data_IF_378548081295
#
_entry.id   IF_378548081295
#
_cell.length_a   1.000
_cell.length_b   1.000
_cell.length_c   1.000
_cell.angle_alpha   90.00
_cell.angle_beta   90.00
_cell.angle_gamma   90.00
#
_symmetry.space_group_name_H-M   'P 1'
#
loop_
_entity.id
_entity.type
_entity.pdbx_description
1 polymer ?
#
# COMPACT_ATOMS: atom_id res chain seq x y z
N UNK A 1 -57.43 -32.63 38.06
CA UNK A 1 -55.92 -33.37 37.27
C UNK A 1 -54.91 -32.34 36.68
N UNK A 2 -55.82 -31.14 36.67
CA UNK A 2 -54.55 -29.94 35.92
C UNK A 2 -53.64 -29.53 36.91
N UNK A 3 -54.14 -29.24 37.95
CA UNK A 3 -53.36 -28.81 39.56
C UNK A 3 -52.49 -29.36 40.30
N UNK A 4 -52.65 -30.86 39.74
CA UNK A 4 -51.33 -31.53 40.35
C UNK A 4 -50.09 -31.84 39.16
N UNK A 5 -50.94 -31.35 38.04
CA UNK A 5 -49.81 -31.40 36.71
C UNK A 5 -48.61 -30.14 37.04
N UNK A 6 -49.67 -29.15 37.36
CA UNK A 6 -49.07 -27.59 37.17
C UNK A 6 -48.02 -27.65 38.75
N UNK A 7 -48.47 -28.10 40.00
CA UNK A 7 -47.41 -28.70 40.70
C UNK A 7 -45.82 -29.38 40.42
N UNK A 8 -46.22 -30.51 40.02
CA UNK A 8 -44.77 -31.34 39.69
C UNK A 8 -44.31 -30.44 38.62
N UNK A 9 -44.94 -29.60 37.41
CA UNK A 9 -44.17 -29.11 36.48
C UNK A 9 -43.23 -27.49 37.36
N UNK A 10 -44.05 -27.21 38.28
CA UNK A 10 -42.81 -26.39 39.27
C UNK A 10 -42.10 -26.79 39.75
N UNK A 11 -42.42 -28.05 40.06
CA UNK A 11 -41.40 -28.81 41.20
C UNK A 11 -39.82 -29.44 40.20
N UNK A 12 -40.16 -29.35 39.11
CA UNK A 12 -39.02 -29.87 38.53
C UNK A 12 -38.35 -28.20 37.74
N UNK A 13 -39.25 -27.56 37.62
CA UNK A 13 -38.44 -26.44 37.25
C UNK A 13 -37.62 -25.59 38.57
N UNK A 14 -37.79 -25.69 39.81
CA UNK A 14 -37.22 -25.37 40.51
C UNK A 14 -36.31 -26.33 41.10
N UNK A 15 -35.78 -26.96 40.35
CA UNK A 15 -34.99 -28.35 40.82
C UNK A 15 -33.55 -27.83 40.27
N UNK A 16 -32.88 -27.66 41.37
CA UNK A 16 -31.15 -26.75 40.96
C UNK A 16 -30.13 -28.29 40.50
N UNK A 17 -30.56 -29.51 41.02
CA UNK A 17 -29.80 -30.60 39.84
C UNK A 17 -30.30 -30.17 38.13
N UNK A 18 -31.24 -29.62 37.92
CA UNK A 18 -31.41 -29.30 36.50
C UNK A 18 -30.99 -28.26 36.27
N UNK A 19 -31.16 -27.72 36.84
CA UNK A 19 -30.36 -26.07 36.42
C UNK A 19 -28.82 -25.93 36.13
N UNK A 20 -27.95 -26.96 37.43
CA UNK A 20 -27.24 -26.84 36.77
C UNK A 20 -26.40 -27.85 35.86
N UNK A 21 -27.25 -28.96 35.07
CA UNK A 21 -27.48 -29.92 34.42
C UNK A 21 -27.46 -28.89 33.39
N UNK A 22 -27.97 -28.18 32.88
CA UNK A 22 -28.53 -27.22 31.85
C UNK A 22 -27.51 -26.10 32.03
N UNK A 23 -26.43 -25.88 32.72
CA UNK A 23 -25.58 -24.74 32.77
C UNK A 23 -24.46 -25.53 32.18
N UNK A 24 -23.91 -26.72 32.49
CA UNK A 24 -23.12 -27.86 32.63
C UNK A 24 -23.18 -28.08 30.69
N UNK A 25 -24.47 -28.57 30.30
CA UNK A 25 -24.52 -28.37 29.04
C UNK A 25 -24.46 -27.52 27.95
N UNK A 26 -24.72 -26.20 28.36
CA UNK A 26 -24.58 -24.66 28.16
C UNK A 26 -22.63 -24.27 27.49
N UNK A 27 -22.57 -24.75 28.77
CA UNK A 27 -21.40 -24.86 28.61
C UNK A 27 -20.57 -25.33 28.20
N UNK A 28 -20.56 -26.71 27.88
CA UNK A 28 -20.32 -27.89 26.72
C UNK A 28 -20.21 -27.14 25.63
N UNK A 29 -21.51 -27.25 25.19
CA UNK A 29 -21.91 -26.62 23.84
C UNK A 29 -21.02 -25.49 23.51
N UNK A 30 -21.14 -24.31 24.32
CA UNK A 30 -19.98 -23.19 24.09
C UNK A 30 -18.96 -23.48 23.91
N UNK A 31 -18.47 -24.46 24.74
CA UNK A 31 -16.71 -24.77 24.16
C UNK A 31 -16.78 -25.41 22.85
N UNK A 32 -17.72 -26.54 22.38
CA UNK A 32 -17.55 -27.15 21.19
C UNK A 32 -17.84 -26.31 20.19
N UNK A 33 -18.36 -25.42 19.80
CA UNK A 33 -18.69 -23.90 19.54
C UNK A 33 -17.41 -23.17 19.02
N UNK A 34 -16.55 -22.73 20.09
CA UNK A 34 -15.39 -21.61 20.15
C UNK A 34 -14.48 -23.11 19.21
N UNK A 35 -14.08 -24.38 19.69
CA UNK A 35 -13.21 -25.13 19.29
C UNK A 35 -13.57 -25.20 17.94
N UNK A 36 -15.01 -25.50 17.13
CA UNK A 36 -15.36 -25.38 15.85
C UNK A 36 -15.24 -24.59 15.16
N UNK A 37 -15.15 -22.94 16.04
CA UNK A 37 -14.65 -21.65 15.03
C UNK A 37 -13.35 -21.53 14.82
N UNK A 38 -12.57 -22.45 16.15
CA UNK A 38 -10.87 -22.10 15.35
C UNK A 38 -10.12 -22.53 14.96
N UNK A 39 -11.39 -23.70 14.65
CA UNK A 39 -10.49 -25.25 13.40
C UNK A 39 -11.28 -24.64 12.07
N UNK A 40 -12.14 -23.74 11.93
CA UNK A 40 -12.89 -22.77 10.55
C UNK A 40 -11.67 -22.07 10.49
N UNK A 41 -11.54 -21.22 11.70
CA UNK A 41 -10.19 -20.32 11.44
C UNK A 41 -8.99 -20.49 10.80
N UNK A 42 -8.84 -21.39 11.50
CA UNK A 42 -7.22 -22.10 11.09
C UNK A 42 -7.33 -22.85 9.48
N UNK A 43 -8.24 -23.70 9.38
CA UNK A 43 -9.02 -23.45 7.91
C UNK A 43 -8.61 -22.15 6.92
N UNK A 44 -9.17 -21.04 6.95
CA UNK A 44 -9.41 -20.48 6.44
C UNK A 44 -8.32 -19.67 6.71
N UNK A 45 -7.41 -19.32 7.53
CA UNK A 45 -6.03 -18.71 7.21
C UNK A 45 -5.12 -19.90 6.74
N UNK A 46 -4.74 -21.09 7.04
CA UNK A 46 -4.18 -21.92 6.56
C UNK A 46 -4.79 -22.12 4.59
N UNK A 47 -5.54 -22.08 4.77
CA UNK A 47 -5.86 -22.45 2.99
C UNK A 47 -5.54 -20.84 1.91
N UNK A 48 -5.68 -19.72 2.98
CA UNK A 48 -5.20 -17.97 2.75
C UNK A 48 -3.56 -18.14 2.52
N UNK A 49 -2.64 -18.68 3.23
CA UNK A 49 -1.22 -18.55 3.28
C UNK A 49 -0.92 -19.48 2.20
N UNK A 50 -1.35 -20.86 1.91
CA UNK A 50 -1.31 -21.41 0.86
C UNK A 50 -1.60 -20.74 -0.76
N UNK A 51 -2.77 -19.68 -0.50
CA UNK A 51 -3.17 -19.17 -1.55
C UNK A 51 -1.93 -17.75 -2.09
N UNK A 52 -1.17 -17.77 -0.42
CA UNK A 52 -0.43 -16.27 -1.01
C UNK A 52 0.87 -16.82 -1.89
N UNK A 53 1.11 -18.26 -1.14
CA UNK A 53 2.44 -18.64 -2.06
C UNK A 53 2.37 -19.04 -2.92
N UNK A 54 1.56 -19.62 -3.63
CA UNK A 54 0.96 -19.84 -5.17
C UNK A 54 1.34 -18.22 -6.17
N UNK A 55 1.29 -16.89 -4.70
CA UNK A 55 1.18 -15.69 -5.87
C UNK A 55 2.47 -15.16 -5.68
N UNK A 56 3.54 -15.93 -4.81
CA UNK A 56 5.13 -14.98 -4.65
C UNK A 56 5.72 -16.58 -5.20
N UNK A 57 6.21 -16.42 -6.69
CA UNK A 57 7.09 -17.60 -7.07
C UNK A 57 8.33 -17.57 -5.98
N UNK A 58 8.76 -18.66 -5.56
CA UNK A 58 9.92 -19.04 -4.50
C UNK A 58 11.15 -18.93 -5.21
N UNK A 59 11.87 -18.56 -4.36
CA UNK A 59 13.33 -17.89 -4.69
C UNK A 59 14.43 -18.67 -5.82
N UNK A 60 13.77 -19.52 -5.96
CA UNK A 60 14.32 -20.47 -7.32
C UNK A 60 13.77 -20.60 -8.61
N UNK A 61 12.53 -20.08 -8.53
CA UNK A 61 12.26 -19.73 -9.79
C UNK A 61 12.18 -17.83 -9.83
N UNK A 62 12.21 -17.08 -8.79
CA UNK A 62 12.92 -15.70 -8.94
C UNK A 62 14.17 -15.91 -9.59
N UNK A 63 14.97 -16.89 -9.34
CA UNK A 63 16.46 -16.71 -9.36
C UNK A 63 16.50 -17.59 -11.19
N UNK A 64 15.74 -18.04 -11.50
CA UNK A 64 15.64 -18.75 -13.12
C UNK A 64 15.10 -17.63 -13.74
N UNK A 65 13.83 -17.00 -13.17
CA UNK A 65 13.18 -15.51 -14.06
C UNK A 65 14.35 -14.71 -14.22
N UNK A 66 15.12 -14.28 -12.94
CA UNK A 66 16.17 -13.38 -13.52
C UNK A 66 17.41 -13.61 -14.41
N UNK A 67 17.67 -15.46 -14.05
CA UNK A 67 19.11 -15.58 -15.23
C UNK A 67 18.43 -15.72 -16.77
N UNK A 68 16.99 -15.95 -17.21
CA UNK A 68 16.68 -15.62 -18.51
C UNK A 68 16.25 -14.36 -18.77
N UNK A 69 15.65 -13.53 -17.61
CA UNK A 69 16.20 -11.92 -17.96
C UNK A 69 17.45 -11.06 -18.58
N UNK A 70 18.56 -11.56 -17.94
CA UNK A 70 19.43 -10.60 -18.11
C UNK A 70 20.15 -10.79 -19.52
N UNK A 71 19.30 -11.32 -20.74
CA UNK A 71 19.98 -11.50 -21.98
C UNK A 71 19.46 -9.86 -22.34
N UNK A 72 18.52 -9.46 -22.04
CA UNK A 72 17.99 -7.92 -22.93
C UNK A 72 18.56 -6.66 -22.03
N UNK A 73 19.42 -6.34 -22.43
CA UNK A 73 20.07 -4.87 -21.91
C UNK A 73 18.47 -4.19 -21.93
N UNK A 74 18.33 -3.42 -20.46
CA UNK A 74 17.43 -2.51 -20.16
C UNK A 74 18.09 -1.52 -20.23
N UNK A 75 17.25 -0.28 -20.45
CA UNK A 75 17.38 1.44 -20.17
C UNK A 75 15.87 2.16 -19.28
N UNK A 76 16.78 2.72 -18.09
CA UNK A 76 15.26 3.54 -17.70
C UNK A 76 15.97 5.18 -17.77
N UNK A 77 14.92 6.15 -18.53
CA UNK A 77 15.21 7.20 -18.28
C UNK A 77 14.59 7.66 -17.34
N UNK A 78 15.28 8.84 -16.91
CA UNK A 78 14.97 9.70 -16.38
C UNK A 78 15.40 11.25 -16.39
N UNK A 79 14.26 11.84 -15.69
CA UNK A 79 14.62 13.75 -16.13
C UNK A 79 14.69 14.55 -14.79
N UNK A 80 15.52 14.96 -14.29
CA UNK A 80 15.57 15.89 -13.13
C UNK A 80 15.17 17.15 -13.57
N UNK A 81 15.06 17.87 -12.04
CA UNK A 81 14.56 19.76 -12.23
C UNK A 81 13.30 20.17 -13.18
N UNK A 82 12.77 18.96 -13.57
CA UNK A 82 11.71 19.51 -14.45
C UNK A 82 10.37 20.05 -13.49
N UNK A 83 9.39 20.75 -14.17
CA UNK A 83 8.81 20.79 -15.52
C UNK A 83 9.36 22.02 -15.83
N UNK A 84 10.02 22.08 -16.93
CA UNK A 84 10.52 23.22 -17.99
C UNK A 84 10.13 23.58 -19.15
N UNK A 85 10.28 24.78 -19.90
CA UNK A 85 9.70 24.88 -21.02
C UNK A 85 10.45 23.48 -22.12
N UNK A 86 10.95 22.51 -21.91
CA UNK A 86 11.59 22.22 -22.51
C UNK A 86 10.56 20.57 -22.37
N UNK A 87 9.90 20.72 -21.43
CA UNK A 87 9.27 19.18 -21.07
C UNK A 87 8.25 18.85 -21.94
N UNK A 88 7.45 19.71 -22.77
CA UNK A 88 6.40 19.61 -23.45
C UNK A 88 7.29 18.26 -24.90
N UNK A 89 8.53 19.23 -25.10
CA UNK A 89 8.83 18.49 -26.34
C UNK A 89 9.40 17.24 -26.00
N UNK A 90 9.86 17.21 -24.88
CA UNK A 90 10.38 15.74 -24.69
C UNK A 90 9.34 14.67 -24.24
N UNK A 91 8.13 14.82 -23.96
CA UNK A 91 7.31 14.27 -23.93
C UNK A 91 6.27 13.87 -25.21
N UNK A 92 6.29 15.01 -26.12
CA UNK A 92 6.30 14.37 -27.36
C UNK A 92 7.30 13.76 -27.84
N UNK A 93 8.36 13.73 -27.90
CA UNK A 93 9.59 12.56 -28.32
C UNK A 93 9.08 10.87 -27.96
N UNK A 94 8.93 11.09 -26.59
CA UNK A 94 8.46 10.28 -25.82
C UNK A 94 7.26 8.68 -25.96
N UNK A 95 6.77 9.81 -26.44
CA UNK A 95 5.18 9.62 -26.74
C UNK A 95 5.43 8.89 -28.38
N UNK A 96 6.18 9.78 -29.47
CA UNK A 96 6.27 9.18 -30.45
C UNK A 96 6.76 7.91 -30.63
N UNK A 97 8.25 8.02 -30.02
CA UNK A 97 8.92 6.41 -29.73
C UNK A 97 8.37 5.27 -28.91
N UNK A 98 7.30 5.58 -28.37
CA UNK A 98 6.51 4.90 -27.35
C UNK A 98 7.29 4.61 -25.98
N UNK A 99 7.99 5.39 -25.34
CA UNK A 99 8.63 4.98 -24.19
C UNK A 99 8.05 5.70 -23.26
N UNK A 100 8.45 5.21 -21.83
CA UNK A 100 7.87 5.49 -21.04
C UNK A 100 9.50 6.29 -19.73
N UNK A 101 9.25 7.24 -19.08
CA UNK A 101 10.19 7.84 -18.18
C UNK A 101 9.66 8.48 -16.85
N UNK A 102 11.07 8.58 -16.35
CA UNK A 102 10.35 8.46 -14.81
C UNK A 102 10.76 10.19 -14.67
N UNK A 103 10.00 10.86 -14.02
CA UNK A 103 9.93 12.58 -13.89
C UNK A 103 10.46 13.08 -12.46
N UNK A 104 11.69 13.17 -11.97
CA UNK A 104 11.82 13.49 -10.65
C UNK A 104 11.91 15.18 -10.81
N UNK A 105 10.39 15.57 -10.32
CA UNK A 105 10.45 17.68 -10.56
C UNK A 105 10.50 18.01 -9.39
N UNK A 106 10.31 19.14 -9.74
CA UNK A 106 10.98 20.37 -8.17
C UNK A 106 9.39 21.12 -8.62
N UNK A 107 9.12 22.00 -7.28
CA UNK A 107 8.20 22.82 -7.12
C UNK A 107 8.11 23.77 -7.91
N UNK A 108 7.17 24.00 -8.92
CA UNK A 108 7.07 25.24 -9.97
C UNK A 108 5.81 25.92 -10.08
N UNK A 109 5.60 27.20 -10.43
CA UNK A 109 4.16 27.84 -10.42
C UNK A 109 3.33 27.49 -11.01
N UNK A 110 2.25 27.72 -11.35
CA UNK A 110 0.62 27.36 -12.16
C UNK A 110 0.93 27.26 -13.33
N UNK A 111 2.13 27.83 -14.02
CA UNK A 111 2.47 28.06 -15.55
C UNK A 111 2.66 26.46 -15.88
N UNK A 112 3.66 25.78 -15.24
CA UNK A 112 3.64 24.85 -15.45
C UNK A 112 2.80 23.14 -15.00
N UNK A 113 1.55 23.46 -14.19
CA UNK A 113 0.79 22.37 -13.46
C UNK A 113 0.06 21.61 -14.91
N UNK A 114 -0.05 22.15 -15.77
CA UNK A 114 -0.38 21.08 -17.20
C UNK A 114 0.78 20.02 -17.38
N UNK A 115 2.10 20.54 -17.06
CA UNK A 115 3.06 19.64 -17.65
C UNK A 115 3.29 18.56 -16.65
N UNK A 116 2.40 18.84 -15.03
CA UNK A 116 2.46 17.40 -13.99
C UNK A 116 1.38 17.00 -14.43
N UNK A 117 0.46 17.10 -15.22
CA UNK A 117 -0.90 16.58 -15.35
C UNK A 117 -0.23 15.40 -16.53
N UNK A 118 0.45 16.28 -17.50
CA UNK A 118 0.68 15.94 -18.96
C UNK A 118 1.69 14.55 -18.93
N UNK A 119 2.56 14.21 -17.65
CA UNK A 119 3.18 13.26 -17.59
C UNK A 119 2.66 12.33 -17.11
N UNK A 120 1.58 12.17 -16.17
CA UNK A 120 1.11 11.19 -15.34
C UNK A 120 -0.04 10.63 -16.63
N UNK A 121 -0.98 11.89 -17.38
CA UNK A 121 -1.65 11.12 -18.35
C UNK A 121 -1.01 10.19 -19.39
N UNK A 122 -0.19 10.66 -20.17
CA UNK A 122 1.15 9.77 -20.74
C UNK A 122 1.43 9.21 -20.41
N UNK A 123 1.39 8.29 -18.94
CA UNK A 123 1.67 7.27 -18.47
C UNK A 123 3.11 7.10 -17.94
N UNK A 124 4.07 8.06 -17.89
CA UNK A 124 5.47 8.48 -17.29
C UNK A 124 5.00 8.29 -15.82
N UNK A 125 6.17 8.06 -15.07
CA UNK A 125 6.06 8.19 -13.81
C UNK A 125 6.11 9.05 -13.14
N UNK A 126 5.94 10.13 -12.36
CA UNK A 126 5.88 11.70 -11.47
C UNK A 126 6.48 10.62 -10.71
N UNK A 127 7.71 11.64 -10.25
CA UNK A 127 8.66 11.32 -8.47
C UNK A 127 8.72 13.28 -7.84
N UNK A 128 9.57 12.91 -6.59
CA UNK A 128 9.83 13.80 -6.01
C UNK A 128 11.16 14.28 -6.37
N UNK A 129 11.82 15.62 -6.51
CA UNK A 129 12.91 15.65 -6.47
C UNK A 129 13.31 16.43 -4.94
N UNK A 130 12.69 17.69 -5.00
CA UNK A 130 12.65 18.80 -3.91
C UNK A 130 11.40 19.68 -4.54
N UNK A 131 10.97 20.96 -3.84
CA UNK A 131 9.81 22.00 -3.74
C UNK A 131 10.75 22.84 -4.24
N UNK A 132 11.63 23.57 -3.55
CA UNK A 132 12.30 24.75 -3.61
C UNK A 132 13.86 24.67 -4.22
N UNK A 133 14.59 22.89 -4.54
CA UNK A 133 16.02 22.60 -4.57
C UNK A 133 17.00 24.06 -4.43
N UNK A 134 16.59 24.54 -2.96
CA UNK A 134 18.04 25.17 -2.73
C UNK A 134 18.59 24.22 -1.59
N UNK A 135 19.72 23.59 -1.66
CA UNK A 135 20.15 22.85 -0.88
C UNK A 135 20.66 22.80 0.51
N UNK A 136 20.79 24.81 0.28
CA UNK A 136 21.45 25.18 1.69
C UNK A 136 20.54 25.38 2.82
N UNK A 137 18.96 25.35 2.50
CA UNK A 137 17.72 24.97 3.05
C UNK A 137 17.52 23.49 3.63
N UNK A 138 17.33 22.71 2.17
CA UNK A 138 16.67 21.38 2.13
C UNK A 138 17.75 20.75 3.23
N UNK A 139 18.92 21.11 3.03
CA UNK A 139 20.06 20.11 4.13
C UNK A 139 20.46 20.60 5.35
N UNK A 140 19.72 21.82 6.04
CA UNK A 140 20.00 22.28 7.26
C UNK A 140 19.64 22.00 8.32
N UNK A 141 18.51 20.87 8.05
CA UNK A 141 17.86 19.86 9.32
C UNK A 141 17.39 19.11 8.52
N UNK A 142 16.53 17.67 9.30
CA UNK A 142 15.86 16.81 8.95
C UNK A 142 14.57 17.64 8.67
N UNK A 143 13.77 18.24 9.60
CA UNK A 143 12.90 19.04 9.67
C UNK A 143 12.43 19.48 8.55
N UNK A 144 13.68 20.60 7.65
CA UNK A 144 13.67 21.13 6.51
C UNK A 144 13.38 20.30 4.90
N UNK A 145 14.25 19.21 5.23
CA UNK A 145 14.35 18.06 4.67
C UNK A 145 12.61 17.84 4.46
N UNK A 146 11.88 17.18 5.20
CA UNK A 146 11.02 16.83 5.64
C UNK A 146 9.80 17.45 4.79
N UNK A 147 10.01 18.91 5.39
CA UNK A 147 8.90 19.77 4.55
C UNK A 147 8.81 20.17 3.51
N UNK A 148 10.35 20.16 2.89
CA UNK A 148 10.50 20.62 1.27
C UNK A 148 10.03 18.89 0.60
N UNK A 149 10.29 17.88 1.10
CA UNK A 149 9.30 16.96 0.40
C UNK A 149 8.17 16.73 0.28
N UNK A 150 7.10 16.88 1.42
CA UNK A 150 5.89 16.97 1.74
C UNK A 150 5.28 18.02 1.27
N UNK A 151 5.80 19.41 0.97
CA UNK A 151 5.38 20.09 0.09
C UNK A 151 4.84 19.59 -1.11
N UNK A 152 5.94 19.62 -1.80
CA UNK A 152 6.24 19.00 -3.21
C UNK A 152 5.04 17.81 -3.48
N UNK A 153 5.06 16.70 -2.46
CA UNK A 153 3.84 15.96 -2.41
C UNK A 153 2.93 16.18 -2.87
N UNK A 154 2.36 16.97 -1.36
CA UNK A 154 0.51 18.00 -1.18
C UNK A 154 0.77 18.52 -2.76
N UNK A 155 1.55 19.43 -3.57
CA UNK A 155 1.30 20.40 -4.42
C UNK A 155 1.05 19.16 -6.04
N UNK A 156 1.77 18.18 -5.99
CA UNK A 156 1.81 17.12 -6.78
C UNK A 156 0.06 16.80 -6.98
N UNK A 157 0.31 15.79 -5.57
CA UNK A 157 -1.49 15.59 -5.33
C UNK A 157 -2.19 16.52 -5.87
N UNK A 158 -2.47 17.81 -4.85
CA UNK A 158 -3.58 18.26 -5.54
C UNK A 158 -3.84 19.14 -6.79
N UNK A 159 -2.73 18.55 -8.24
CA UNK A 159 -2.78 18.85 -9.00
C UNK A 159 -2.87 17.64 -10.17
N UNK A 160 -2.63 16.75 -9.69
CA UNK A 160 -2.10 15.36 -10.59
C UNK A 160 -3.42 14.71 -9.49
N UNK A 161 -3.77 14.79 -8.61
CA UNK A 161 -4.44 13.23 -7.95
C UNK A 161 -3.27 12.20 -7.66
N UNK A 162 -2.22 12.11 -7.84
CA UNK A 162 -1.31 11.00 -7.97
C UNK A 162 -0.54 11.14 -6.42
N UNK A 163 -0.49 10.58 -5.82
CA UNK A 163 0.58 10.05 -4.45
C UNK A 163 1.70 9.60 -4.90
N UNK A 164 2.70 10.78 -5.28
CA UNK A 164 4.21 9.96 -5.68
C UNK A 164 4.97 9.70 -4.46
N UNK A 165 5.80 8.16 -4.95
CA UNK A 165 6.17 7.32 -3.80
C UNK A 165 7.60 7.81 -3.75
N UNK A 166 7.92 7.53 -5.02
CA UNK A 166 9.85 8.09 -5.46
C UNK A 166 10.54 9.09 -5.01
N UNK A 167 11.45 9.29 -4.91
CA UNK A 167 12.27 10.75 -4.23
C UNK A 167 13.51 10.33 -4.81
N UNK A 168 14.77 11.16 -5.10
CA UNK A 168 15.71 11.28 -5.93
C UNK A 168 16.48 12.46 -4.97
N UNK A 169 17.11 12.66 -4.20
CA UNK A 169 18.13 13.64 -3.89
C UNK A 169 18.68 14.53 -4.61
N UNK A 170 18.04 15.51 -4.38
CA UNK A 170 19.06 16.92 -5.16
C UNK A 170 20.55 16.60 -4.78
N UNK A 171 21.52 16.91 -6.27
CA UNK A 171 22.89 16.53 -6.06
C UNK A 171 23.25 15.20 -5.34
N UNK A 172 22.89 14.03 -5.48
CA UNK A 172 22.93 12.98 -5.74
C UNK A 172 24.13 12.34 -4.25
N UNK A 173 24.99 11.64 -4.74
CA UNK A 173 26.23 10.77 -3.80
C UNK A 173 27.16 12.37 -3.57
N UNK A 174 27.00 13.24 -4.27
CA UNK A 174 28.27 14.47 -4.17
C UNK A 174 28.05 15.73 -3.50
N UNK A 175 26.45 15.64 -3.00
CA UNK A 175 26.32 16.01 -1.60
C UNK A 175 26.63 16.08 -0.51
N UNK A 176 27.82 16.70 0.19
CA UNK A 176 28.04 16.52 1.17
C UNK A 176 28.03 17.62 2.34
N UNK A 177 27.09 17.13 2.92
CA UNK A 177 26.49 17.82 4.21
C UNK A 177 27.28 17.12 5.66
#
# INVERSE_FOLDING_TARGET
>A
MRKKIKTILSHIKDNEALKECDRFFAAYWQNIILVAALIVFLLFTGKFIIDQKDKFPDSDSVAAMSSKAVTRKRAYLTFDDGPSDQTGEILDILKEHNVKATFFVIGRNERYYPMYKRIVEEGHTLAIHSYSHEYSTIYASYDNFVNDVEELRKLLYDVTGVDCRYYRFPGGSSNRV
#
